data_IF_585051773387
#
_entry.id   IF_585051773387
#
_cell.length_a   1.000
_cell.length_b   1.000
_cell.length_c   1.000
_cell.angle_alpha   90.00
_cell.angle_beta   90.00
_cell.angle_gamma   90.00
#
_symmetry.space_group_name_H-M   'P 1'
#
loop_
_entity.id
_entity.type
_entity.pdbx_description
1 polymer ?
#
# COMPACT_ATOMS: atom_id res chain seq x y z
N UNK A 1 -24.80 49.59 15.07
CA UNK A 1 -24.13 48.98 13.70
C UNK A 1 -23.43 47.50 13.87
N UNK A 2 -23.51 47.07 15.28
CA UNK A 2 -23.00 45.49 15.85
C UNK A 2 -23.98 44.64 15.07
N UNK A 3 -25.27 44.73 15.20
CA UNK A 3 -26.23 44.10 14.46
C UNK A 3 -26.04 43.59 12.51
N UNK A 4 -26.02 44.94 12.36
CA UNK A 4 -25.27 45.11 11.43
C UNK A 4 -24.16 44.22 10.28
N UNK A 5 -23.38 44.02 11.44
CA UNK A 5 -22.03 43.14 11.35
C UNK A 5 -22.31 41.88 11.74
N UNK A 6 -23.20 41.54 12.54
CA UNK A 6 -23.92 40.53 12.73
C UNK A 6 -24.27 39.63 11.34
N UNK A 7 -25.31 40.72 10.99
CA UNK A 7 -25.78 40.18 9.48
C UNK A 7 -24.84 40.06 8.47
N UNK A 8 -24.11 41.02 8.38
CA UNK A 8 -23.17 40.76 7.41
C UNK A 8 -21.88 39.71 7.67
N UNK A 9 -22.07 39.20 8.72
CA UNK A 9 -20.79 38.00 9.34
C UNK A 9 -21.51 36.30 8.51
N UNK A 10 -22.93 36.84 9.22
CA UNK A 10 -23.87 35.34 8.53
C UNK A 10 -24.09 35.17 7.83
N UNK A 11 -24.48 36.53 6.27
CA UNK A 11 -24.28 36.48 4.89
C UNK A 11 -22.54 36.16 4.66
N UNK A 12 -21.98 36.05 5.06
CA UNK A 12 -20.67 35.71 4.41
C UNK A 12 -20.08 34.40 4.93
N UNK A 13 -21.17 33.73 6.16
CA UNK A 13 -20.78 32.10 5.67
C UNK A 13 -21.59 31.21 5.02
N UNK A 14 -22.46 31.84 4.52
CA UNK A 14 -23.11 31.23 3.15
C UNK A 14 -22.27 30.50 1.63
N UNK A 15 -21.11 31.84 1.69
CA UNK A 15 -20.63 31.87 0.71
C UNK A 15 -19.31 30.89 0.85
N UNK A 16 -19.84 29.62 0.58
CA UNK A 16 -18.82 28.58 -0.01
C UNK A 16 -18.79 28.32 -1.08
N UNK A 17 -17.68 28.48 -1.68
CA UNK A 17 -17.86 28.82 -3.56
C UNK A 17 -17.07 27.10 -3.66
N UNK A 18 -17.82 26.75 -4.92
CA UNK A 18 -17.99 25.25 -5.34
C UNK A 18 -16.00 25.46 -5.38
N UNK A 19 -15.73 24.17 -4.65
CA UNK A 19 -14.29 24.17 -4.98
C UNK A 19 -14.38 23.15 -6.03
N UNK A 20 -13.96 23.59 -7.48
CA UNK A 20 -13.60 22.57 -8.44
C UNK A 20 -12.59 21.49 -7.66
N UNK A 21 -13.25 20.56 -7.19
CA UNK A 21 -12.40 19.37 -7.05
C UNK A 21 -12.82 18.04 -7.66
N UNK A 22 -11.99 17.38 -8.46
CA UNK A 22 -11.77 16.60 -9.45
C UNK A 22 -12.96 15.18 -8.66
N UNK A 23 -13.63 15.34 -9.98
CA UNK A 23 -14.84 14.44 -9.43
C UNK A 23 -14.26 13.32 -10.34
N UNK A 24 -13.78 12.15 -9.54
CA UNK A 24 -13.42 11.01 -10.15
C UNK A 24 -15.19 10.48 -10.06
N UNK A 25 -14.87 9.69 -10.68
CA UNK A 25 -17.07 9.21 -10.84
C UNK A 25 -17.14 8.35 -9.79
N UNK A 26 -17.29 8.29 -8.49
CA UNK A 26 -17.17 7.60 -7.38
C UNK A 26 -19.20 6.67 -7.83
N UNK A 27 -19.40 7.03 -8.62
CA UNK A 27 -20.70 5.58 -8.71
C UNK A 27 -20.26 4.46 -9.63
N UNK A 28 -18.55 4.43 -10.12
CA UNK A 28 -18.05 3.60 -10.89
C UNK A 28 -17.28 2.68 -10.17
N UNK A 29 -18.01 1.23 -10.52
CA UNK A 29 -17.53 0.09 -9.43
C UNK A 29 -16.22 -0.46 -9.79
N UNK A 30 -15.10 -0.29 -9.10
CA UNK A 30 -13.83 -0.86 -9.04
C UNK A 30 -13.47 -2.39 -8.88
N UNK A 31 -12.44 -2.99 -8.93
CA UNK A 31 -11.73 -4.54 -8.83
C UNK A 31 -10.65 -4.36 -8.37
N UNK A 32 -10.82 -5.70 -7.17
CA UNK A 32 -9.25 -5.85 -7.19
C UNK A 32 -9.18 -7.18 -6.96
N UNK A 33 -8.05 -7.47 -7.72
CA UNK A 33 -7.77 -9.15 -8.02
C UNK A 33 -6.14 -9.20 -6.96
N UNK A 34 -6.27 -10.21 -6.39
CA UNK A 34 -5.41 -10.12 -4.92
C UNK A 34 -4.94 -12.07 -4.94
N UNK A 35 -3.49 -12.17 -5.24
CA UNK A 35 -2.78 -13.45 -5.10
C UNK A 35 -1.57 -13.65 -4.10
N UNK A 36 -1.85 -14.08 -3.72
CA UNK A 36 -0.62 -14.46 -2.22
C UNK A 36 -0.10 -15.95 -2.26
N UNK A 37 1.21 -16.07 -1.94
CA UNK A 37 2.07 -17.12 -2.25
C UNK A 37 2.72 -17.21 -1.36
N UNK A 38 3.19 -18.12 -0.02
CA UNK A 38 4.06 -18.54 0.46
C UNK A 38 4.60 -20.21 0.33
N UNK A 39 5.84 -20.49 0.22
CA UNK A 39 6.15 -21.77 0.12
C UNK A 39 7.75 -22.13 0.51
N UNK A 40 7.52 -23.10 1.84
CA UNK A 40 8.75 -23.22 2.21
C UNK A 40 9.40 -24.62 1.13
N UNK A 41 11.08 -24.43 1.18
CA UNK A 41 11.35 -25.17 0.00
C UNK A 41 11.73 -26.57 1.50
N UNK A 42 11.87 -27.72 0.47
CA UNK A 42 11.73 -29.11 1.42
C UNK A 42 13.14 -28.93 2.31
N UNK A 43 13.14 -29.82 3.21
CA UNK A 43 14.54 -29.78 4.26
C UNK A 43 15.59 -28.52 4.25
N UNK A 44 15.24 -27.55 4.19
CA UNK A 44 15.65 -26.65 4.13
C UNK A 44 15.37 -25.10 5.37
N UNK A 45 15.94 -24.10 5.39
CA UNK A 45 15.48 -23.09 6.07
C UNK A 45 14.84 -21.90 5.36
N UNK A 46 14.97 -22.10 3.39
CA UNK A 46 14.77 -21.65 2.87
C UNK A 46 13.27 -21.09 2.30
N UNK A 47 12.85 -20.73 1.91
CA UNK A 47 11.46 -19.83 1.23
C UNK A 47 11.22 -19.03 0.35
N UNK A 48 10.31 -18.97 0.00
CA UNK A 48 9.72 -17.33 -0.75
C UNK A 48 8.62 -17.57 -0.63
N UNK A 49 8.18 -16.16 -0.47
CA UNK A 49 6.64 -15.35 -0.67
C UNK A 49 6.46 -14.34 -1.45
N UNK A 50 5.03 -14.22 -1.73
CA UNK A 50 4.92 -12.85 -2.33
C UNK A 50 3.53 -12.64 -2.72
N UNK A 51 3.07 -11.35 -2.96
CA UNK A 51 2.20 -10.80 -3.31
C UNK A 51 1.81 -10.19 -4.89
N UNK A 52 0.76 -10.29 -5.34
CA UNK A 52 0.32 -10.23 -6.46
C UNK A 52 -0.67 -8.90 -6.73
N UNK A 53 -1.17 -8.11 -6.92
CA UNK A 53 -2.04 -7.43 -6.57
C UNK A 53 -2.44 -6.30 -8.03
N UNK A 54 -3.97 -6.51 -8.71
CA UNK A 54 -4.16 -5.89 -9.25
C UNK A 54 -5.70 -5.34 -9.31
N UNK A 55 -5.48 -4.03 -8.94
CA UNK A 55 -6.23 -2.64 -8.85
C UNK A 55 -6.84 -2.00 -10.09
N UNK A 56 -8.15 -1.93 -10.08
CA UNK A 56 -8.60 -0.91 -11.15
C UNK A 56 -9.98 -0.22 -10.83
N UNK A 57 -9.83 0.79 -11.54
CA UNK A 57 -10.78 2.28 -11.33
C UNK A 57 -12.11 1.32 -12.12
N UNK A 58 -12.64 0.58 -12.37
CA UNK A 58 -13.62 -0.33 -13.23
C UNK A 58 -13.53 -1.85 -13.02
N UNK A 59 -13.75 -2.69 -13.84
CA UNK A 59 -14.49 -4.10 -13.51
C UNK A 59 -12.70 -4.97 -14.50
N UNK A 60 -11.64 -4.30 -15.20
CA UNK A 60 -10.84 -4.77 -15.63
C UNK A 60 -10.09 -3.93 -16.85
N UNK A 61 -10.34 -2.65 -17.41
CA UNK A 61 -9.76 -1.94 -18.18
C UNK A 61 -8.76 -0.82 -18.16
N UNK A 62 -9.35 -0.12 -17.04
CA UNK A 62 -8.62 0.84 -16.11
C UNK A 62 -7.93 0.47 -15.02
N UNK A 63 -6.47 1.04 -14.80
CA UNK A 63 -5.60 0.37 -14.20
C UNK A 63 -5.14 1.49 -13.32
N UNK A 64 -5.64 1.39 -12.10
CA UNK A 64 -5.25 2.10 -10.82
C UNK A 64 -4.04 2.08 -10.31
N UNK A 65 -3.79 0.30 -10.06
CA UNK A 65 -2.41 -0.05 -9.33
C UNK A 65 -2.18 -1.54 -9.66
N UNK A 66 -1.08 -1.70 -10.59
CA UNK A 66 -0.49 -3.08 -10.17
C UNK A 66 0.89 -3.37 -8.83
N UNK A 67 0.81 -4.28 -8.44
CA UNK A 67 1.42 -4.13 -7.09
C UNK A 67 2.48 -5.72 -7.37
N UNK A 68 3.56 -5.84 -8.19
CA UNK A 68 3.85 -7.24 -7.55
C UNK A 68 4.91 -7.61 -6.90
N UNK A 69 5.08 -8.01 -5.73
CA UNK A 69 6.14 -8.17 -4.88
C UNK A 69 6.71 -9.94 -4.54
N UNK A 70 7.65 -9.81 -4.24
CA UNK A 70 8.24 -11.06 -4.13
C UNK A 70 9.72 -11.03 -3.31
N UNK A 71 9.81 -12.25 -2.60
CA UNK A 71 10.94 -11.99 -1.36
C UNK A 71 11.58 -13.86 -1.04
N UNK A 72 12.97 -13.61 -1.02
CA UNK A 72 12.90 -15.09 -0.19
C UNK A 72 13.22 -14.93 1.20
N UNK A 73 12.72 -16.06 1.67
CA UNK A 73 12.48 -16.27 3.28
C UNK A 73 13.60 -16.88 4.04
N UNK A 74 14.22 -16.88 4.77
CA UNK A 74 15.31 -17.79 5.76
C UNK A 74 14.15 -17.68 7.41
N UNK A 75 13.92 -18.80 7.48
CA UNK A 75 13.63 -19.41 9.11
C UNK A 75 15.10 -19.94 9.78
N UNK A 76 15.89 -18.79 11.16
CA UNK A 76 16.36 -19.70 11.64
C UNK A 76 16.03 -20.60 12.27
N UNK A 77 17.19 -21.91 12.54
CA UNK A 77 16.41 -22.80 13.44
C UNK A 77 16.44 -22.76 14.64
N UNK A 78 15.35 -23.59 15.35
CA UNK A 78 15.17 -23.50 16.79
C UNK A 78 14.12 -21.63 17.00
N UNK A 79 14.06 -21.32 15.59
CA UNK A 79 13.44 -20.09 15.62
C UNK A 79 11.67 -19.90 15.13
N UNK A 80 11.04 -19.39 15.89
CA UNK A 80 9.76 -19.20 14.61
C UNK A 80 10.08 -17.46 14.18
N UNK A 81 11.06 -17.23 13.57
CA UNK A 81 11.04 -15.56 12.90
C UNK A 81 11.41 -16.17 11.34
N UNK A 82 10.89 -15.16 10.81
CA UNK A 82 11.15 -15.40 9.15
C UNK A 82 11.63 -13.70 8.98
N UNK A 83 12.67 -14.04 8.33
CA UNK A 83 13.28 -13.01 7.68
C UNK A 83 13.15 -13.26 6.10
N UNK A 84 13.33 -11.74 5.65
CA UNK A 84 12.74 -11.53 4.73
C UNK A 84 13.80 -10.47 3.13
N UNK A 85 14.14 -10.88 2.35
CA UNK A 85 14.68 -10.05 1.71
C UNK A 85 14.09 -10.08 0.31
N UNK A 86 13.22 -9.10 0.42
CA UNK A 86 12.16 -8.93 -1.29
C UNK A 86 12.40 -7.89 -2.61
N UNK A 87 11.83 -7.80 -3.94
CA UNK A 87 11.88 -6.63 -4.54
C UNK A 87 10.49 -6.60 -4.77
N UNK A 88 9.81 -5.22 -4.75
CA UNK A 88 8.45 -5.07 -5.18
C UNK A 88 8.61 -4.12 -6.49
N UNK A 89 7.62 -4.12 -7.68
CA UNK A 89 7.24 -3.20 -8.65
C UNK A 89 6.06 -3.05 -8.56
N UNK A 90 5.73 -1.59 -8.68
CA UNK A 90 4.43 -0.73 -8.64
C UNK A 90 4.32 -0.43 -9.50
N UNK A 91 3.67 -0.14 -10.49
CA UNK A 91 2.82 0.48 -11.52
C UNK A 91 1.56 1.17 -10.81
N UNK A 92 1.89 2.80 -11.13
CA UNK A 92 0.11 3.32 -10.47
C UNK A 92 -0.13 4.29 -11.94
N UNK A 93 -1.51 4.21 -12.48
CA UNK A 93 -2.24 4.73 -13.20
C UNK A 93 -2.92 5.42 -12.79
N UNK A 94 -3.55 6.66 -13.62
CA UNK A 94 -4.04 8.20 -13.20
C UNK A 94 -5.51 7.85 -13.89
N UNK A 95 -6.86 8.18 -12.95
CA UNK A 95 -7.90 7.38 -13.17
C UNK A 95 -8.41 8.04 -14.90
N UNK A 96 -8.91 7.57 -15.55
CA UNK A 96 -9.69 7.68 -16.86
C UNK A 96 -8.69 7.54 -18.33
N UNK A 97 -8.80 8.29 -19.52
CA UNK A 97 -8.26 7.88 -20.68
C UNK A 97 -6.99 7.83 -20.65
N UNK A 98 -5.81 8.57 -19.66
CA UNK A 98 -4.88 8.38 -19.64
C UNK A 98 -3.99 7.46 -19.20
N UNK A 99 -2.94 6.53 -20.47
CA UNK A 99 -2.69 5.53 -20.04
C UNK A 99 -1.16 5.62 -19.44
N UNK A 100 -0.43 6.76 -18.83
CA UNK A 100 0.84 7.71 -18.12
C UNK A 100 0.41 6.79 -16.64
N UNK A 101 1.83 6.19 -16.80
CA UNK A 101 2.21 5.46 -15.21
C UNK A 101 3.21 6.09 -14.56
N UNK A 102 3.44 6.01 -13.67
CA UNK A 102 3.98 6.12 -12.35
C UNK A 102 4.61 5.19 -11.89
N UNK A 103 6.14 4.17 -12.18
CA UNK A 103 6.66 2.95 -11.65
C UNK A 103 7.25 3.31 -10.64
N UNK A 104 7.58 2.45 -9.61
CA UNK A 104 8.10 2.35 -8.40
C UNK A 104 8.66 1.40 -8.03
N UNK A 105 10.02 1.27 -7.74
CA UNK A 105 11.04 -0.29 -7.52
C UNK A 105 11.42 -0.07 -6.10
N UNK A 106 11.02 -1.35 -5.63
CA UNK A 106 11.43 -1.24 -4.55
C UNK A 106 11.81 -2.37 -3.35
N UNK A 107 12.92 -2.19 -3.00
CA UNK A 107 13.42 -3.84 -2.07
C UNK A 107 12.80 -2.98 -0.40
N UNK A 108 12.97 -4.33 0.05
CA UNK A 108 12.67 -4.08 1.64
C UNK A 108 13.46 -5.60 1.92
N UNK A 109 13.24 -4.95 3.45
CA UNK A 109 13.92 -6.11 4.37
C UNK A 109 12.50 -6.09 5.49
N UNK A 110 12.48 -8.04 6.02
CA UNK A 110 11.29 -7.85 6.97
C UNK A 110 11.90 -8.84 7.66
N UNK A 111 11.18 -8.51 8.96
CA UNK A 111 11.71 -10.02 10.02
C UNK A 111 9.91 -9.58 10.35
N UNK A 112 9.68 -11.13 10.57
CA UNK A 112 8.25 -11.64 11.03
C UNK A 112 8.40 -12.24 12.21
N UNK A 113 8.02 -12.17 13.04
CA UNK A 113 8.07 -12.51 14.90
C UNK A 113 6.93 -12.91 15.27
N UNK A 114 6.29 -14.39 15.04
CA UNK A 114 5.33 -14.94 15.86
C UNK A 114 5.83 -14.79 17.28
N UNK A 115 4.96 -14.34 18.60
CA UNK A 115 5.37 -14.20 19.61
C UNK A 115 3.73 -15.11 20.56
N UNK A 116 3.96 -15.93 21.45
CA UNK A 116 3.16 -16.08 22.00
C UNK A 116 3.70 -16.10 23.61
N UNK A 117 2.18 -15.15 23.77
CA UNK A 117 2.66 -14.80 25.91
C UNK A 117 1.42 -15.65 26.86
N UNK A 118 2.07 -16.63 27.29
CA UNK A 118 0.77 -17.44 28.55
C UNK A 118 0.16 -18.63 27.32
N UNK A 119 -0.81 -18.86 27.65
CA UNK A 119 -1.25 -19.89 26.63
C UNK A 119 -2.22 -19.24 25.61
N UNK A 120 -2.83 -17.89 25.98
CA UNK A 120 -4.26 -17.96 24.55
C UNK A 120 -3.56 -17.04 24.22
N UNK A 121 -2.29 -15.91 23.67
CA UNK A 121 -1.85 -14.62 23.49
C UNK A 121 -1.55 -15.03 22.29
N UNK A 122 -1.69 -14.78 20.94
CA UNK A 122 -0.80 -14.74 19.67
C UNK A 122 -0.42 -13.55 19.08
N UNK A 123 1.05 -13.08 19.32
CA UNK A 123 1.10 -11.92 18.60
C UNK A 123 2.06 -12.25 17.65
N UNK A 124 2.01 -11.25 16.62
CA UNK A 124 3.34 -11.24 15.15
C UNK A 124 3.27 -10.01 14.66
N UNK A 125 4.57 -9.73 15.28
CA UNK A 125 5.35 -8.61 15.23
C UNK A 125 6.26 -8.34 13.68
N UNK A 126 5.70 -7.62 12.95
CA UNK A 126 6.33 -7.52 11.91
C UNK A 126 7.04 -6.19 11.47
N UNK A 127 8.36 -5.98 11.45
CA UNK A 127 9.78 -5.28 10.98
C UNK A 127 9.80 -5.19 9.66
N UNK A 128 9.08 -3.90 9.16
CA UNK A 128 9.99 -3.92 7.26
C UNK A 128 10.68 -2.59 7.24
N UNK A 129 11.90 -2.62 6.62
CA UNK A 129 12.34 -1.35 5.82
C UNK A 129 12.54 -1.77 4.33
N UNK A 130 12.17 -0.84 4.04
CA UNK A 130 11.71 -0.43 2.50
C UNK A 130 12.61 0.82 1.87
N UNK A 131 13.33 0.22 0.97
CA UNK A 131 13.87 1.16 0.33
C UNK A 131 13.25 1.76 -1.65
N UNK A 132 12.51 3.07 -1.82
CA UNK A 132 11.57 3.38 -2.90
C UNK A 132 12.31 4.21 -3.60
N UNK A 133 12.09 3.89 -5.13
CA UNK A 133 12.86 4.81 -5.99
C UNK A 133 11.32 4.78 -6.63
N UNK A 134 10.75 5.54 -6.96
CA UNK A 134 9.64 6.12 -7.54
C UNK A 134 9.92 7.16 -8.83
N UNK A 135 9.47 6.77 -9.97
CA UNK A 135 9.79 7.51 -11.01
C UNK A 135 9.69 9.19 -10.88
N UNK A 136 10.06 9.99 -10.97
CA UNK A 136 10.15 11.43 -11.12
C UNK A 136 10.04 11.80 -9.83
N UNK A 137 10.78 11.07 -8.74
CA UNK A 137 10.97 11.44 -7.63
C UNK A 137 12.43 11.58 -7.01
N UNK A 138 12.68 12.19 -5.91
CA UNK A 138 13.92 11.52 -4.85
C UNK A 138 13.63 10.03 -4.19
N UNK A 139 15.11 9.64 -4.18
CA UNK A 139 15.40 7.94 -3.07
C UNK A 139 14.62 8.72 -1.54
N UNK A 140 13.57 7.50 -1.49
CA UNK A 140 12.69 7.16 -0.14
C UNK A 140 13.49 5.87 0.59
N UNK A 141 13.11 6.22 1.75
CA UNK A 141 13.06 5.06 3.10
C UNK A 141 12.13 5.08 4.10
N UNK A 142 11.49 4.10 3.90
CA UNK A 142 10.08 3.80 4.89
C UNK A 142 10.45 2.69 6.06
N UNK A 143 10.34 2.91 7.42
CA UNK A 143 10.25 2.43 8.12
C UNK A 143 8.98 1.78 8.91
N UNK A 144 8.70 0.39 8.88
CA UNK A 144 7.36 -0.01 9.35
C UNK A 144 7.20 -0.72 10.74
N UNK A 145 6.19 -0.82 11.44
CA UNK A 145 6.13 -1.53 12.73
C UNK A 145 4.39 -2.23 12.55
#
# INVERSE_FOLDING_TARGET
>A
MKQKLILFSLIFSFFSLPALTQTIDEDQAGAWYMYFFTKRFKDSQFGIQGDYQFRYWNLGGDLEQLLLRTGLTYQPKNTNVTLTAGYGFIASGQFGESTAKINESRTYLEALMPQKVGERFLFTHRFRYEQRWVENQDFRTRYRY
#
